data_IF_570398273406
#
_entry.id   IF_570398273406
#
_cell.length_a   1.000
_cell.length_b   1.000
_cell.length_c   1.000
_cell.angle_alpha   90.00
_cell.angle_beta   90.00
_cell.angle_gamma   90.00
#
_symmetry.space_group_name_H-M   'P 1'
#
loop_
_entity.id
_entity.type
_entity.pdbx_description
1 polymer ?
#
# COMPACT_ATOMS: atom_id res chain seq x y z
N UNK A 1 71.90 -4.20 -16.23
CA UNK A 1 71.25 -5.24 -15.80
C UNK A 1 71.16 -5.75 -15.38
N UNK A 2 69.82 -6.61 -14.64
CA UNK A 2 68.52 -7.28 -15.59
C UNK A 2 67.41 -6.76 -14.53
N UNK A 3 66.48 -6.67 -15.07
CA UNK A 3 65.13 -7.03 -15.86
C UNK A 3 64.44 -8.39 -15.17
N UNK A 4 63.09 -8.04 -14.11
CA UNK A 4 62.23 -8.49 -14.25
C UNK A 4 61.55 -10.06 -13.70
N UNK A 5 60.76 -10.43 -13.01
CA UNK A 5 59.60 -10.41 -13.53
C UNK A 5 58.91 -9.99 -12.06
N UNK A 6 57.23 -9.91 -12.87
CA UNK A 6 56.08 -9.09 -12.01
C UNK A 6 55.17 -10.36 -11.71
N UNK A 7 55.09 -10.68 -10.32
CA UNK A 7 53.94 -12.10 -10.24
C UNK A 7 52.65 -11.12 -9.84
N UNK A 8 51.63 -11.28 -10.32
CA UNK A 8 49.92 -10.68 -10.56
C UNK A 8 49.10 -11.25 -9.34
N UNK A 9 47.94 -10.38 -9.49
CA UNK A 9 46.73 -10.20 -8.86
C UNK A 9 46.73 -10.08 -7.13
N UNK A 10 46.91 -8.93 -7.10
CA UNK A 10 46.16 -8.40 -5.64
C UNK A 10 44.29 -7.92 -6.85
N UNK A 11 43.62 -8.02 -7.08
CA UNK A 11 42.49 -7.54 -7.71
C UNK A 11 41.69 -7.47 -6.07
N UNK A 12 41.77 -6.94 -6.12
CA UNK A 12 40.81 -5.44 -4.97
C UNK A 12 40.10 -4.72 -5.76
N UNK A 13 38.80 -5.30 -5.70
CA UNK A 13 38.02 -4.02 -6.22
C UNK A 13 36.40 -5.04 -6.83
N UNK A 14 35.39 -4.84 -5.93
CA UNK A 14 34.68 -3.43 -5.81
C UNK A 14 33.61 -3.82 -4.95
N UNK A 15 33.91 -3.55 -3.86
CA UNK A 15 33.28 -4.59 -2.63
C UNK A 15 33.04 -2.82 -1.80
N UNK A 16 32.33 -2.24 -1.78
CA UNK A 16 32.20 -0.95 -1.41
C UNK A 16 30.68 -0.72 -1.63
N UNK A 17 29.93 -1.56 -1.53
CA UNK A 17 27.93 -1.48 -1.52
C UNK A 17 28.09 -0.57 -0.13
N UNK A 18 27.98 0.82 0.07
CA UNK A 18 28.03 1.52 1.39
C UNK A 18 27.08 0.69 2.17
N UNK A 19 27.17 1.11 3.80
CA UNK A 19 26.47 1.06 4.78
C UNK A 19 24.89 1.32 4.19
N UNK A 20 24.90 2.33 3.33
CA UNK A 20 23.64 2.80 3.17
C UNK A 20 22.99 2.07 2.35
N UNK A 21 22.94 1.23 1.70
CA UNK A 21 22.53 0.46 1.15
C UNK A 21 21.52 -0.94 1.91
N UNK A 22 22.22 -1.48 2.77
CA UNK A 22 21.70 -2.17 3.81
C UNK A 22 21.02 -1.81 4.90
N UNK A 23 20.92 -0.55 5.40
CA UNK A 23 20.31 0.50 6.26
C UNK A 23 18.68 1.03 5.00
N UNK A 24 18.72 0.90 4.27
CA UNK A 24 17.49 1.66 3.21
C UNK A 24 16.86 0.45 3.09
N UNK A 25 17.72 -1.17 2.67
CA UNK A 25 16.23 -1.75 2.34
C UNK A 25 15.69 -2.51 3.54
N UNK A 26 16.65 -2.51 4.57
CA UNK A 26 15.96 -2.39 6.06
C UNK A 26 15.09 -1.63 6.58
N UNK A 27 15.16 -0.58 6.07
CA UNK A 27 13.92 0.65 6.70
C UNK A 27 12.98 0.71 5.68
N UNK A 28 12.99 0.12 4.49
CA UNK A 28 11.87 0.19 3.44
C UNK A 28 11.18 -1.22 3.81
N UNK A 29 11.74 -2.38 3.89
CA UNK A 29 10.98 -3.69 4.85
C UNK A 29 10.34 -3.72 5.96
N UNK A 30 10.89 -2.95 6.75
CA UNK A 30 10.14 -2.54 7.71
C UNK A 30 8.78 -1.16 8.17
N UNK A 31 9.06 -0.52 7.19
CA UNK A 31 8.43 0.71 6.56
C UNK A 31 6.76 -0.07 5.89
N UNK A 32 7.12 -0.98 4.95
CA UNK A 32 6.07 -1.72 4.61
C UNK A 32 4.81 -2.52 5.26
N UNK A 33 4.95 -3.41 6.58
CA UNK A 33 4.27 -4.26 7.41
C UNK A 33 3.75 -3.09 8.26
N UNK A 34 4.16 -1.86 8.58
CA UNK A 34 4.13 -0.68 9.74
C UNK A 34 2.95 -0.43 8.99
N UNK A 35 2.91 0.07 7.49
CA UNK A 35 2.36 0.53 6.42
C UNK A 35 0.89 0.03 5.99
N UNK A 36 1.19 -1.62 6.04
CA UNK A 36 0.21 -2.55 5.65
C UNK A 36 -0.59 -2.52 6.88
N UNK A 37 -0.14 -2.85 8.38
CA UNK A 37 -1.12 -2.61 9.78
C UNK A 37 -1.58 -1.55 9.85
N UNK A 38 -1.18 -0.16 9.35
CA UNK A 38 -1.99 1.03 9.45
C UNK A 38 -2.94 1.00 8.25
N UNK A 39 -2.77 0.32 6.85
CA UNK A 39 -3.92 0.31 6.29
C UNK A 39 -4.63 -0.99 6.65
N UNK A 40 -4.70 -1.88 7.15
CA UNK A 40 -6.07 -2.93 7.84
C UNK A 40 -6.64 -2.26 8.69
N UNK A 41 -5.77 -1.57 9.78
CA UNK A 41 -6.92 -0.84 11.02
C UNK A 41 -7.80 0.21 10.55
N UNK A 42 -7.59 1.22 9.40
CA UNK A 42 -8.22 2.28 9.08
C UNK A 42 -9.69 1.24 7.77
N UNK A 43 -8.69 0.10 7.05
CA UNK A 43 -10.13 -0.76 6.45
C UNK A 43 -11.14 -1.35 7.42
N UNK A 44 -10.74 -2.15 8.40
CA UNK A 44 -11.60 -2.93 9.22
C UNK A 44 -12.50 -1.61 10.33
N UNK A 45 -12.08 -0.67 10.30
CA UNK A 45 -12.69 -0.08 11.64
C UNK A 45 -13.97 0.80 10.55
N UNK A 46 -13.37 1.32 8.63
CA UNK A 46 -14.33 1.64 8.04
C UNK A 46 -15.19 0.78 7.88
N UNK A 47 -14.96 -0.33 7.70
CA UNK A 47 -15.96 -1.53 7.49
C UNK A 47 -16.79 -1.74 8.57
N UNK A 48 -16.54 -1.76 9.64
CA UNK A 48 -17.13 -1.83 11.09
C UNK A 48 -18.35 -0.51 11.22
N UNK A 49 -17.60 0.26 10.97
CA UNK A 49 -18.46 1.83 10.85
C UNK A 49 -20.00 1.49 9.98
N UNK A 50 -19.53 0.91 8.92
CA UNK A 50 -20.48 1.00 7.71
C UNK A 50 -21.36 -0.25 8.36
N UNK A 51 -20.92 -1.05 8.43
CA UNK A 51 -21.54 -2.68 8.66
C UNK A 51 -22.67 -2.21 10.28
N UNK A 52 -22.70 -1.08 10.97
CA UNK A 52 -23.33 -0.34 11.84
C UNK A 52 -24.00 0.81 11.66
N UNK A 53 -24.37 1.25 10.55
CA UNK A 53 -24.65 2.15 9.58
C UNK A 53 -24.20 3.29 9.78
N UNK A 54 -23.28 3.34 10.45
CA UNK A 54 -22.63 5.19 10.30
C UNK A 54 -21.34 5.18 9.36
N UNK A 55 -22.21 5.43 7.80
CA UNK A 55 -21.81 5.73 6.70
C UNK A 55 -21.15 7.04 6.94
N UNK A 56 -21.11 8.05 7.58
CA UNK A 56 -20.59 9.53 7.63
C UNK A 56 -19.02 9.04 8.63
N UNK A 57 -18.91 8.10 10.00
CA UNK A 57 -18.04 7.62 10.48
C UNK A 57 -17.39 6.79 9.18
N UNK A 58 -17.69 5.55 8.87
CA UNK A 58 -16.80 5.15 7.84
C UNK A 58 -16.05 6.35 6.68
N UNK A 59 -17.00 7.15 5.97
CA UNK A 59 -16.02 7.65 5.11
C UNK A 59 -14.90 8.61 5.67
N UNK A 60 -15.19 8.76 6.79
CA UNK A 60 -13.73 9.63 7.58
C UNK A 60 -12.67 8.97 7.25
N UNK A 61 -12.73 7.72 7.87
CA UNK A 61 -11.62 6.51 7.86
C UNK A 61 -11.50 6.58 6.29
N UNK A 62 -11.92 5.80 5.53
CA UNK A 62 -11.83 5.83 3.97
C UNK A 62 -11.48 6.89 3.52
N UNK A 63 -11.31 7.92 3.51
CA UNK A 63 -10.74 9.20 3.20
C UNK A 63 -9.41 9.34 3.79
N UNK A 64 -9.30 8.89 4.89
CA UNK A 64 -7.70 9.14 5.33
C UNK A 64 -6.88 7.93 5.00
N UNK A 65 -7.43 7.08 4.14
CA UNK A 65 -6.91 5.80 3.73
C UNK A 65 -6.91 6.07 2.03
N UNK A 66 -7.33 6.79 1.41
CA UNK A 66 -7.36 7.50 0.26
C UNK A 66 -6.37 8.88 0.21
N UNK A 67 -5.93 9.12 1.27
CA UNK A 67 -5.09 10.60 1.27
C UNK A 67 -3.87 9.76 1.06
N UNK A 68 -3.46 8.48 1.89
CA UNK A 68 -2.27 7.78 2.05
C UNK A 68 -1.99 6.82 0.49
N UNK A 69 -3.05 6.61 0.29
CA UNK A 69 -3.37 5.46 -0.88
C UNK A 69 -4.34 5.96 -1.75
N UNK A 70 -4.02 6.62 -2.57
CA UNK A 70 -4.69 7.36 -3.71
C UNK A 70 -5.91 6.48 -4.57
N UNK A 71 -4.98 5.18 -4.92
CA UNK A 71 -5.29 4.74 -5.98
C UNK A 71 -5.62 3.27 -5.13
N UNK A 72 -6.13 3.01 -4.12
CA UNK A 72 -6.88 1.71 -3.49
C UNK A 72 -8.10 1.67 -3.93
N UNK A 73 -8.34 0.88 -4.60
CA UNK A 73 -9.76 0.19 -5.38
C UNK A 73 -11.06 -0.02 -3.96
N UNK A 74 -10.31 -0.71 -2.97
CA UNK A 74 -11.54 -1.06 -2.01
C UNK A 74 -11.70 0.63 -1.15
N UNK A 75 -10.89 1.29 -0.72
CA UNK A 75 -11.78 2.65 -0.23
C UNK A 75 -12.30 3.19 -1.30
N UNK A 76 -11.75 3.46 -2.21
CA UNK A 76 -12.77 4.41 -3.41
C UNK A 76 -13.95 3.42 -3.77
N UNK A 77 -13.99 2.28 -3.36
CA UNK A 77 -15.29 1.49 -3.73
C UNK A 77 -16.42 2.00 -2.60
N UNK A 78 -15.76 1.35 -1.16
CA UNK A 78 -16.37 1.74 0.11
C UNK A 78 -16.87 2.98 0.17
N UNK A 79 -16.11 3.79 -0.14
CA UNK A 79 -16.71 5.30 0.12
C UNK A 79 -17.94 5.90 -0.83
N UNK A 80 -17.72 5.45 -2.43
CA UNK A 80 -18.91 5.83 -3.08
C UNK A 80 -20.36 5.54 -2.32
N UNK A 81 -19.92 3.83 -1.66
CA UNK A 81 -21.14 3.58 -1.13
C UNK A 81 -21.65 4.19 -0.04
N UNK A 82 -20.53 4.76 1.12
CA UNK A 82 -21.17 5.49 1.86
C UNK A 82 -21.50 6.92 1.40
N UNK A 83 -20.90 7.38 0.49
CA UNK A 83 -21.35 8.68 -0.46
C UNK A 83 -23.19 8.28 -0.64
N UNK A 84 -23.05 6.78 -1.33
CA UNK A 84 -24.55 6.96 -1.55
C UNK A 84 -25.49 6.69 0.04
N UNK A 85 -25.25 5.70 0.88
CA UNK A 85 -25.95 5.95 2.17
C UNK A 85 -26.52 7.19 2.63
N UNK A 86 -25.23 8.21 2.48
CA UNK A 86 -25.48 9.98 2.83
C UNK A 86 -26.60 10.68 1.93
N UNK A 87 -26.80 9.69 0.67
CA UNK A 87 -27.23 10.43 -0.58
C UNK A 87 -26.49 11.40 -1.16
N UNK A 88 -25.92 11.62 -1.11
CA UNK A 88 -24.85 12.19 -2.00
C UNK A 88 -24.23 11.26 -3.25
N UNK A 89 -25.21 11.31 -4.29
CA UNK A 89 -25.55 10.66 -5.53
C UNK A 89 -24.65 11.10 -6.53
N UNK A 90 -24.09 12.39 -6.79
CA UNK A 90 -23.19 12.70 -7.75
C UNK A 90 -21.82 12.45 -7.40
N UNK A 91 -21.40 12.40 -6.04
CA UNK A 91 -20.01 11.60 -5.68
C UNK A 91 -20.19 10.30 -5.78
N UNK A 92 -21.34 9.77 -5.23
CA UNK A 92 -21.48 8.17 -5.71
C UNK A 92 -20.75 7.69 -6.86
N UNK A 93 -21.42 8.08 -7.92
CA UNK A 93 -21.66 7.79 -9.55
C UNK A 93 -20.58 8.49 -10.14
N UNK A 94 -19.72 9.46 -9.24
CA UNK A 94 -18.03 9.52 -10.25
C UNK A 94 -17.28 8.73 -9.41
N UNK A 95 -17.54 8.16 -8.02
CA UNK A 95 -16.60 7.14 -6.84
C UNK A 95 -16.58 5.36 -7.85
N UNK A 96 -18.02 4.82 -8.54
CA UNK A 96 -18.19 3.59 -8.91
C UNK A 96 -17.59 4.10 -10.33
N UNK A 97 -17.62 5.05 -11.25
CA UNK A 97 -17.13 4.93 -12.54
C UNK A 97 -15.87 4.65 -12.33
N UNK A 98 -15.03 5.20 -11.60
CA UNK A 98 -13.85 4.60 -11.40
C UNK A 98 -13.35 2.92 -10.92
N UNK A 99 -13.93 2.54 -10.01
CA UNK A 99 -13.90 1.24 -9.59
C UNK A 99 -14.46 0.24 -10.76
N UNK A 100 -15.04 0.69 -11.33
CA UNK A 100 -15.63 -0.63 -12.74
C UNK A 100 -14.70 -0.84 -13.48
N UNK A 101 -13.29 -0.13 -13.73
CA UNK A 101 -12.63 -0.10 -14.76
C UNK A 101 -11.52 -1.77 -13.85
N UNK A 102 -11.27 -1.69 -12.68
CA UNK A 102 -10.12 -2.52 -12.31
C UNK A 102 -11.35 -3.51 -12.05
N UNK A 103 -11.46 -4.75 -12.29
CA UNK A 103 -11.83 -5.99 -12.07
C UNK A 103 -12.15 -6.03 -10.13
N UNK A 104 -13.32 -6.43 -10.00
CA UNK A 104 -13.36 -6.68 -8.22
C UNK A 104 -13.54 -8.05 -8.00
N UNK A 105 -12.44 -8.70 -8.97
CA UNK A 105 -12.29 -10.11 -8.33
C UNK A 105 -10.98 -10.42 -7.64
N UNK A 106 -9.77 -9.52 -7.41
CA UNK A 106 -9.13 -10.73 -6.44
C UNK A 106 -8.92 -10.61 -4.89
N UNK A 107 -10.14 -10.56 -4.54
CA UNK A 107 -10.49 -10.65 -2.74
C UNK A 107 -10.70 -11.92 -2.19
N UNK A 108 -11.20 -13.08 -2.95
CA UNK A 108 -10.21 -14.36 -2.54
C UNK A 108 -8.52 -14.63 -2.37
N UNK A 109 -7.91 -13.66 -2.85
CA UNK A 109 -6.50 -14.16 -2.91
C UNK A 109 -5.92 -13.44 -1.54
N UNK A 110 -6.55 -12.30 -1.47
CA UNK A 110 -6.39 -11.21 -0.06
C UNK A 110 -6.91 -12.07 1.62
N UNK A 111 -7.82 -12.32 1.04
CA UNK A 111 -8.17 -13.49 2.10
C UNK A 111 -6.98 -14.75 2.99
N UNK A 112 -6.22 -14.68 2.08
CA UNK A 112 -5.25 -16.04 2.67
C UNK A 112 -4.27 -15.46 3.58
N UNK A 113 -4.23 -14.00 3.37
CA UNK A 113 -3.31 -13.47 4.33
C UNK A 113 -3.55 -13.00 6.05
N UNK A 114 -4.91 -13.42 5.91
CA UNK A 114 -5.33 -13.05 7.58
C UNK A 114 -6.03 -14.70 8.14
N UNK A 115 -5.24 -15.55 7.85
CA UNK A 115 -5.44 -16.95 8.61
C UNK A 115 -4.10 -16.98 9.37
#
# INVERSE_FOLDING_TARGET
>A
SELYPVDPLVNAGPEGVDARFSDRQEQEAAREPVRTMRYLDFMDRALGLFSRGDARGAMQELEFLLDQYPDDVNARFYSALCAFQLGQYAEARSGFSNVSVHPVGSFAEEARWYR
#
